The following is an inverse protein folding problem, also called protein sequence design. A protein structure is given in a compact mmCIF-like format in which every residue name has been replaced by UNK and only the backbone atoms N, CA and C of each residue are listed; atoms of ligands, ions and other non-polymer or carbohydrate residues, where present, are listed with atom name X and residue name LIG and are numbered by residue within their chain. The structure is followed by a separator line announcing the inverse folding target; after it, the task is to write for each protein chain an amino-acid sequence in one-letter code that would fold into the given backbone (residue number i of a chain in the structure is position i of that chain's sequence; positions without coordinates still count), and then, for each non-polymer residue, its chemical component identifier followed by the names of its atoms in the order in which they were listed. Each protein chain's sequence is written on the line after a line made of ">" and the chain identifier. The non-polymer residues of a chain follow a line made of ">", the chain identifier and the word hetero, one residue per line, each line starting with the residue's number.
data_IF_896793313619
#
_entry.id   IF_896793313619
#
_cell.length_a   1.000
_cell.length_b   1.000
_cell.length_c   1.000
_cell.angle_alpha   90.00
_cell.angle_beta   90.00
_cell.angle_gamma   90.00
#
_symmetry.space_group_name_H-M   'P 1'
#
loop_
_entity.id
_entity.type
_entity.pdbx_description
1 polymer ?
#
# COMPACT_ATOMS: atom_id res chain seq x y z
N UNK A 1 22.86 -18.66 -12.66
CA UNK A 1 21.29 -17.73 -12.21
C UNK A 1 21.27 -17.93 -10.92
N UNK A 2 20.42 -19.39 -10.47
CA UNK A 2 19.82 -20.11 -9.29
C UNK A 2 21.03 -19.36 -8.01
N UNK A 3 22.15 -19.58 -8.14
CA UNK A 3 23.38 -19.13 -7.17
C UNK A 3 22.93 -17.66 -6.87
N UNK A 4 23.09 -16.51 -7.87
CA UNK A 4 22.89 -15.65 -7.83
C UNK A 4 21.22 -15.41 -7.30
N UNK A 5 20.31 -15.12 -7.65
CA UNK A 5 19.06 -15.20 -7.03
C UNK A 5 19.26 -15.71 -5.61
N UNK A 6 19.77 -17.18 -5.06
CA UNK A 6 19.70 -17.44 -3.56
C UNK A 6 20.82 -16.85 -2.99
N UNK A 7 21.67 -15.49 -2.94
CA UNK A 7 22.54 -14.70 -2.87
C UNK A 7 21.44 -13.31 -2.33
N UNK A 8 20.64 -12.94 -3.49
CA UNK A 8 20.05 -11.69 -3.29
C UNK A 8 18.90 -11.72 -2.26
N UNK A 9 18.02 -13.00 -1.73
CA UNK A 9 17.36 -13.55 -1.36
C UNK A 9 18.24 -13.43 0.40
N UNK A 10 19.01 -14.30 0.12
CA UNK A 10 19.90 -14.48 1.68
C UNK A 10 20.82 -13.17 2.06
N UNK A 11 20.67 -12.00 1.38
CA UNK A 11 20.67 -10.26 1.52
C UNK A 11 19.68 -9.76 2.16
N UNK A 12 18.29 -9.92 1.62
CA UNK A 12 16.71 -9.38 1.75
C UNK A 12 16.44 -10.23 3.31
N UNK A 13 17.20 -11.31 3.80
CA UNK A 13 16.35 -12.11 4.84
C UNK A 13 17.39 -11.25 6.31
N UNK A 14 18.64 -11.32 5.85
CA UNK A 14 19.77 -10.27 6.64
C UNK A 14 19.23 -8.70 7.18
N UNK A 15 18.17 -8.05 5.70
CA UNK A 15 17.92 -6.71 5.62
C UNK A 15 16.86 -7.01 6.35
N UNK A 16 15.69 -8.13 6.95
CA UNK A 16 14.92 -7.99 7.65
C UNK A 16 15.38 -8.06 9.08
N UNK A 17 15.85 -9.07 9.30
CA UNK A 17 16.74 -9.22 10.44
C UNK A 17 17.29 -7.87 11.37
N UNK A 18 17.99 -7.06 10.53
CA UNK A 18 18.62 -6.20 10.92
C UNK A 18 17.61 -4.87 11.17
N UNK A 19 16.66 -5.16 11.65
CA UNK A 19 15.97 -4.02 11.80
C UNK A 19 14.52 -3.35 11.37
N UNK A 20 14.74 -4.34 9.64
CA UNK A 20 13.65 -3.72 8.50
C UNK A 20 12.43 -4.39 9.29
N UNK A 21 12.27 -5.99 9.24
CA UNK A 21 11.05 -6.53 10.00
C UNK A 21 10.50 -5.72 10.99
N UNK A 22 11.10 -5.25 12.00
CA UNK A 22 10.54 -4.12 13.77
C UNK A 22 9.75 -3.50 12.65
N UNK A 23 10.38 -2.41 11.55
CA UNK A 23 9.53 -1.52 10.53
C UNK A 23 8.84 -1.62 10.07
N UNK A 24 8.55 -2.48 9.53
CA UNK A 24 7.62 -3.18 8.79
C UNK A 24 6.29 -4.13 9.98
N UNK A 25 6.71 -4.27 10.61
CA UNK A 25 5.83 -4.43 11.88
C UNK A 25 4.96 -3.47 12.25
N UNK A 26 5.82 -2.12 12.94
CA UNK A 26 5.22 -1.01 13.45
C UNK A 26 4.39 -0.66 11.95
N UNK A 27 4.84 -0.32 11.23
CA UNK A 27 3.88 0.60 9.62
C UNK A 27 2.52 -0.05 9.49
N UNK A 28 2.81 -1.77 9.57
CA UNK A 28 1.19 -2.27 9.43
C UNK A 28 -0.08 -1.82 10.67
N UNK A 29 1.25 -1.75 11.91
CA UNK A 29 0.03 -1.80 13.02
C UNK A 29 -0.12 0.12 12.95
N UNK A 30 0.43 0.75 12.63
CA UNK A 30 0.39 2.18 12.46
C UNK A 30 -1.00 2.25 11.73
N UNK A 31 -0.64 1.40 10.25
CA UNK A 31 -1.68 1.46 9.16
C UNK A 31 -3.05 1.49 9.93
N UNK A 32 -3.07 -0.01 10.29
CA UNK A 32 -4.40 -0.54 11.17
C UNK A 32 -5.26 0.49 12.33
N UNK A 33 -4.13 0.54 12.88
CA UNK A 33 -4.82 2.20 13.81
C UNK A 33 -5.30 2.96 13.38
N UNK A 34 -4.73 3.76 12.20
CA UNK A 34 -5.64 5.10 11.85
C UNK A 34 -6.44 4.67 10.70
N UNK A 35 -6.48 3.70 10.26
CA UNK A 35 -7.72 2.53 9.19
C UNK A 35 -8.83 2.39 10.58
N UNK A 36 -8.67 2.17 11.61
CA UNK A 36 -10.00 1.86 12.39
C UNK A 36 -10.45 3.33 12.95
N UNK A 37 -9.31 4.20 13.27
CA UNK A 37 -9.84 5.73 13.83
C UNK A 37 -10.27 6.62 12.78
N UNK A 38 -10.11 6.27 11.23
CA UNK A 38 -10.92 6.87 10.37
C UNK A 38 -12.06 6.44 10.10
N UNK A 39 -12.07 4.66 10.15
CA UNK A 39 -13.43 4.75 10.23
C UNK A 39 -14.39 4.78 11.44
N UNK A 40 -14.32 4.58 12.24
CA UNK A 40 -15.04 5.45 13.93
C UNK A 40 -15.36 7.34 12.88
N UNK A 41 -14.19 7.97 13.14
CA UNK A 41 -14.36 9.28 13.05
C UNK A 41 -14.81 9.36 11.64
N UNK A 42 -15.23 8.81 10.73
CA UNK A 42 -15.95 8.72 9.12
C UNK A 42 -17.56 8.77 9.70
N UNK A 43 -17.42 7.71 10.27
CA UNK A 43 -19.15 7.20 10.42
C UNK A 43 -19.65 7.94 11.32
N UNK A 44 -19.07 9.40 12.19
CA UNK A 44 -19.92 10.28 12.86
C UNK A 44 -19.99 11.42 12.28
N UNK A 45 -18.59 11.39 11.07
CA UNK A 45 -18.63 12.87 10.48
C UNK A 45 -18.32 12.42 8.57
N UNK A 46 -19.30 12.34 7.34
CA UNK A 46 -19.31 11.90 6.60
C UNK A 46 -18.59 12.73 5.62
N UNK A 47 -18.93 13.92 5.94
CA UNK A 47 -19.05 14.80 4.60
C UNK A 47 -17.10 15.29 4.03
N UNK A 48 -16.35 15.14 4.85
CA UNK A 48 -14.55 15.09 4.52
C UNK A 48 -14.18 13.83 3.59
N UNK A 49 -15.27 12.43 4.07
CA UNK A 49 -14.79 11.58 3.35
C UNK A 49 -15.33 11.54 1.89
N UNK A 50 -16.77 11.62 1.80
CA UNK A 50 -17.72 12.06 0.57
C UNK A 50 -16.72 12.86 -0.41
N UNK A 51 -16.23 14.19 -0.33
CA UNK A 51 -15.25 14.55 -1.07
C UNK A 51 -14.26 14.26 -1.79
N UNK A 52 -13.51 12.98 -0.39
CA UNK A 52 -12.19 12.97 -0.72
C UNK A 52 -12.52 11.23 -2.07
N UNK A 53 -13.64 10.54 -1.92
CA UNK A 53 -13.84 9.53 -2.44
C UNK A 53 -14.23 9.93 -3.97
N UNK A 54 -15.57 11.30 -4.18
CA UNK A 54 -15.22 12.05 -5.33
C UNK A 54 -14.15 12.54 -6.41
N UNK A 55 -12.77 12.50 -5.50
CA UNK A 55 -11.64 12.97 -6.06
C UNK A 55 -10.74 11.95 -6.68
N UNK A 56 -11.15 10.98 -5.58
CA UNK A 56 -10.55 9.40 -5.72
C UNK A 56 -11.09 8.80 -7.00
N UNK A 57 -12.61 9.10 -7.30
CA UNK A 57 -13.13 8.49 -8.14
C UNK A 57 -12.56 9.26 -9.93
N UNK A 58 -12.93 10.75 -9.71
CA UNK A 58 -12.03 11.22 -10.69
C UNK A 58 -11.10 10.75 -11.35
N UNK A 59 -9.97 10.91 -10.47
CA UNK A 59 -8.37 10.20 -10.49
C UNK A 59 -8.59 8.99 -11.16
N UNK A 60 -9.56 8.11 -10.59
CA UNK A 60 -9.11 6.96 -11.19
C UNK A 60 -9.71 6.63 -12.59
N UNK A 61 -10.60 7.53 -13.04
CA UNK A 61 -10.93 7.42 -14.32
C UNK A 61 -9.90 8.44 -15.38
N UNK A 62 -9.51 9.24 -14.89
CA UNK A 62 -8.70 9.97 -15.58
C UNK A 62 -7.19 9.11 -15.92
N UNK A 63 -6.77 7.97 -15.28
CA UNK A 63 -5.82 7.53 -15.29
C UNK A 63 -5.86 6.28 -16.34
N UNK A 64 -7.32 5.59 -16.72
CA UNK A 64 -7.54 4.88 -17.16
C UNK A 64 -7.43 3.16 -16.73
N UNK A 65 -7.88 3.68 -15.46
CA UNK A 65 -8.20 2.33 -14.59
C UNK A 65 -9.45 1.64 -14.73
N UNK A 66 -10.26 2.52 -14.81
CA UNK A 66 -11.60 1.80 -15.11
C UNK A 66 -12.27 2.00 -16.52
N UNK A 67 -12.42 0.87 -17.33
CA UNK A 67 -12.94 1.26 -18.84
C UNK A 67 -14.48 1.95 -18.36
N UNK A 68 -14.98 2.35 -19.84
CA UNK A 68 -16.31 3.03 -20.07
C UNK A 68 -17.61 1.94 -19.39
N UNK A 69 -17.10 0.85 -19.62
CA UNK A 69 -17.94 -0.14 -19.15
C UNK A 69 -18.08 -0.70 -17.46
N UNK A 70 -17.16 0.07 -17.10
CA UNK A 70 -16.61 -0.27 -15.41
C UNK A 70 -15.97 -1.40 -14.94
N UNK A 71 -15.37 -1.98 -16.28
CA UNK A 71 -13.90 -3.17 -16.04
C UNK A 71 -12.75 -2.07 -15.71
N UNK A 72 -11.98 -2.97 -14.51
CA UNK A 72 -10.62 -2.94 -14.43
C UNK A 72 -9.60 -2.99 -15.32
N UNK A 73 -8.82 -2.67 -15.74
CA UNK A 73 -7.45 -2.62 -16.10
C UNK A 73 -6.45 -2.85 -15.27
N UNK A 74 -5.74 -4.67 -15.42
CA UNK A 74 -5.00 -4.99 -14.76
C UNK A 74 -3.63 -4.42 -14.80
N UNK A 75 -3.18 -3.83 -15.99
CA UNK A 75 -1.80 -3.39 -15.91
C UNK A 75 -1.95 -1.92 -15.68
N UNK A 76 -3.06 -1.17 -15.88
CA UNK A 76 -3.01 -0.04 -15.10
C UNK A 76 -3.02 0.12 -13.65
N UNK A 77 -3.81 -0.86 -12.48
CA UNK A 77 -4.31 -1.16 -12.04
C UNK A 77 -2.63 -1.37 -11.10
N UNK A 78 -1.84 -2.43 -11.77
CA UNK A 78 -0.82 -2.70 -11.54
C UNK A 78 0.20 -1.75 -11.68
N UNK A 79 0.61 -0.55 -12.83
CA UNK A 79 1.12 0.45 -12.95
C UNK A 79 1.35 1.54 -12.04
N UNK A 80 -0.19 2.02 -11.54
CA UNK A 80 -0.71 2.42 -10.65
C UNK A 80 -0.15 2.37 -8.76
N UNK A 81 -0.27 1.00 -8.65
CA UNK A 81 0.17 0.58 -7.60
C UNK A 81 1.47 0.64 -7.22
N UNK A 82 2.21 0.11 -8.51
CA UNK A 82 3.68 0.17 -8.55
C UNK A 82 4.23 1.59 -7.87
N UNK A 83 3.22 2.37 -9.04
CA UNK A 83 4.34 3.72 -9.27
C UNK A 83 3.98 4.57 -7.52
N UNK A 84 2.87 3.92 -6.37
CA UNK A 84 2.49 4.71 -5.52
C UNK A 84 3.35 4.15 -4.67
N UNK A 85 4.03 2.71 -4.58
CA UNK A 85 5.23 2.23 -3.78
C UNK A 85 6.24 2.58 -3.90
N UNK A 86 6.82 2.83 -5.37
CA UNK A 86 7.90 3.65 -5.88
C UNK A 86 8.05 4.71 -5.27
N UNK A 87 7.15 5.26 -5.31
CA UNK A 87 7.33 7.28 -4.67
C UNK A 87 7.31 7.01 -3.09
N UNK A 88 6.31 5.81 -2.13
CA UNK A 88 6.38 6.02 -0.93
C UNK A 88 7.68 5.71 -0.52
N UNK A 89 8.49 4.86 -1.26
CA UNK A 89 10.01 4.47 -0.91
C UNK A 89 11.02 5.64 -1.39
N UNK A 90 10.75 6.27 -2.07
CA UNK A 90 11.22 7.47 -3.33
C UNK A 90 11.12 8.86 -1.75
N UNK A 91 10.09 8.90 -1.40
CA UNK A 91 9.54 9.83 -0.40
C UNK A 91 10.82 9.58 0.82
N UNK A 92 11.15 8.29 1.20
CA UNK A 92 12.36 8.36 2.11
C UNK A 92 13.70 9.04 1.78
N UNK A 93 14.13 9.44 0.41
CA UNK A 93 15.06 10.48 0.17
C UNK A 93 15.14 11.53 1.00
N UNK A 94 13.95 11.84 1.17
CA UNK A 94 13.97 13.21 1.62
C UNK A 94 13.92 13.56 3.42
N UNK A 95 15.07 13.31 4.21
CA UNK A 95 15.43 13.30 5.52
C UNK A 95 14.56 14.69 6.42
N UNK A 96 14.01 14.18 7.18
CA UNK A 96 13.36 15.21 8.65
C UNK A 96 11.98 14.77 8.06
N UNK A 97 11.26 14.71 7.02
CA UNK A 97 10.25 15.25 6.76
C UNK A 97 8.79 13.93 6.54
N UNK A 98 9.92 13.23 6.98
CA UNK A 98 9.05 11.48 7.28
C UNK A 98 8.12 11.72 5.97
N UNK A 99 8.26 11.73 4.93
CA UNK A 99 6.63 11.95 4.08
C UNK A 99 6.11 10.37 3.61
N UNK A 100 6.85 9.36 3.91
CA UNK A 100 6.27 8.30 4.07
C UNK A 100 5.07 7.71 4.83
N UNK A 101 5.49 8.48 6.01
CA UNK A 101 4.28 8.65 7.18
C UNK A 101 2.97 9.26 6.79
N UNK A 102 3.24 10.00 6.14
CA UNK A 102 1.99 11.12 5.31
C UNK A 102 1.49 10.02 4.50
N UNK A 103 1.88 9.49 3.76
CA UNK A 103 1.30 8.52 2.36
C UNK A 103 0.93 7.33 3.37
N UNK A 104 1.15 6.78 4.00
CA UNK A 104 1.00 5.78 5.19
C UNK A 104 -0.52 6.13 5.45
N UNK A 105 -0.86 7.35 6.31
CA UNK A 105 -1.70 8.19 6.38
C UNK A 105 -3.00 7.99 5.98
N UNK A 106 -2.66 8.92 4.82
CA UNK A 106 -3.57 8.71 3.86
C UNK A 106 -4.44 7.78 3.09
N UNK A 107 -3.37 6.73 2.88
CA UNK A 107 -3.88 5.40 2.57
C UNK A 107 -4.67 5.00 3.75
N UNK A 108 -4.43 4.61 4.72
CA UNK A 108 -5.12 4.23 5.81
C UNK A 108 -6.45 5.24 6.14
N UNK A 109 -6.35 6.19 6.19
CA UNK A 109 -7.16 7.04 6.22
C UNK A 109 -8.55 6.77 5.25
N UNK A 110 -8.02 6.40 3.85
CA UNK A 110 -8.99 5.81 2.34
C UNK A 110 -9.12 4.71 2.94
N UNK A 111 -8.89 3.40 3.39
CA UNK A 111 -9.00 2.43 3.31
C UNK A 111 -10.61 2.43 4.59
N UNK A 112 -10.15 3.07 5.75
CA UNK A 112 -11.32 3.43 7.16
C UNK A 112 -12.16 4.62 7.01
N UNK A 113 -11.90 5.06 6.03
CA UNK A 113 -13.00 5.65 5.15
C UNK A 113 -14.33 5.26 4.08
N UNK A 114 -13.55 4.59 3.38
CA UNK A 114 -14.36 3.66 2.20
C UNK A 114 -15.08 2.04 3.11
N UNK A 115 -14.93 2.02 3.96
CA UNK A 115 -15.30 0.97 4.79
C UNK A 115 -16.77 1.69 5.83
N UNK A 116 -16.33 2.94 6.02
CA UNK A 116 -17.09 3.82 7.06
C UNK A 116 -18.33 4.47 5.96
N UNK A 117 -18.06 4.83 4.58
CA UNK A 117 -19.01 4.96 3.53
C UNK A 117 -19.45 4.26 2.80
N UNK A 118 -19.62 2.08 2.98
CA UNK A 118 -20.04 1.49 2.32
C UNK A 118 -21.26 1.16 3.30
N UNK A 119 -21.35 1.83 4.98
CA UNK A 119 -21.74 1.30 5.89
C UNK A 119 -23.26 1.95 5.58
N UNK A 120 -22.32 3.46 5.50
CA UNK A 120 -23.92 4.53 5.10
C UNK A 120 -24.21 4.73 4.04
N UNK A 121 -23.94 3.82 3.19
CA UNK A 121 -24.88 3.30 2.36
C UNK A 121 -26.11 2.01 2.65
N UNK A 122 -26.28 1.70 3.92
CA UNK A 122 -26.75 0.45 4.10
C UNK A 122 -26.42 -0.65 3.74
N UNK A 123 -25.08 -0.85 3.12
CA UNK A 123 -24.14 -2.27 2.63
C UNK A 123 -23.63 -2.76 3.84
N UNK A 124 -23.64 -3.64 3.91
CA UNK A 124 -22.59 -4.16 5.83
C UNK A 124 -21.11 -4.39 5.12
N UNK A 125 -20.71 -3.96 6.13
CA UNK A 125 -19.10 -4.12 6.41
C UNK A 125 -18.54 -5.59 5.85
N UNK A 126 -19.30 -6.64 5.86
CA UNK A 126 -18.51 -7.55 5.22
C UNK A 126 -18.37 -7.74 3.72
N UNK A 127 -19.36 -6.97 3.27
CA UNK A 127 -19.85 -6.82 1.41
C UNK A 127 -18.35 -5.64 1.25
N UNK A 128 -17.84 -4.98 2.01
CA UNK A 128 -16.85 -4.18 1.42
C UNK A 128 -15.58 -5.21 1.98
N UNK A 129 -15.45 -6.15 3.14
CA UNK A 129 -14.30 -6.81 3.01
C UNK A 129 -14.41 -8.10 1.79
N UNK A 130 -15.71 -8.41 1.53
CA UNK A 130 -15.15 -9.27 0.54
C UNK A 130 -14.79 -8.65 -1.24
N UNK A 131 -15.44 -7.20 -1.14
CA UNK A 131 -14.67 -6.48 -2.24
C UNK A 131 -12.73 -6.12 -1.92
N UNK A 132 -12.94 -6.08 -1.11
CA UNK A 132 -11.37 -5.44 -0.84
C UNK A 132 -10.41 -6.78 -0.21
N UNK A 133 -10.62 -7.75 0.21
CA UNK A 133 -10.10 -8.63 0.66
C UNK A 133 -9.49 -9.69 -0.51
N UNK A 134 -10.14 -10.04 -1.31
CA UNK A 134 -9.43 -10.63 -2.16
C UNK A 134 -8.09 -10.33 -3.00
N UNK A 135 -7.80 -9.06 -3.44
CA UNK A 135 -6.69 -8.43 -3.85
C UNK A 135 -5.80 -7.94 -2.76
N UNK A 136 -6.68 -7.66 -1.57
CA UNK A 136 -5.80 -6.42 -0.54
C UNK A 136 -5.06 -7.57 0.00
N UNK A 137 -5.06 -8.80 0.22
CA UNK A 137 -4.13 -10.18 0.65
C UNK A 137 -2.88 -9.57 0.61
N UNK A 138 -2.74 -9.19 -0.83
CA UNK A 138 -1.22 -9.02 -1.45
C UNK A 138 -1.07 -7.56 -1.71
N UNK A 139 -2.08 -6.87 -1.95
CA UNK A 139 -1.83 -5.46 -2.09
C UNK A 139 -1.35 -4.70 -0.56
N UNK A 140 -2.08 -5.27 0.19
CA UNK A 140 -1.70 -4.19 1.81
C UNK A 140 0.03 -4.76 1.98
N UNK A 141 0.46 -5.99 1.93
CA UNK A 141 1.86 -6.32 2.39
C UNK A 141 2.89 -5.01 1.83
N UNK A 142 2.67 -5.18 0.43
CA UNK A 142 3.18 -4.07 -0.82
C UNK A 142 3.50 -3.56 -0.55
N UNK A 143 2.28 -2.52 -0.29
CA UNK A 143 2.34 -1.28 0.28
C UNK A 143 2.80 -1.06 1.31
N UNK A 144 2.77 -1.85 2.59
CA UNK A 144 3.28 -1.97 3.68
C UNK A 144 4.76 -1.70 3.71
N UNK A 145 5.39 -3.12 2.73
CA UNK A 145 6.96 -2.76 2.25
C UNK A 145 7.86 -1.68 1.67
N UNK A 146 6.55 -1.02 0.97
CA UNK A 146 6.99 0.29 0.33
C UNK A 146 6.75 1.63 1.46
N UNK A 147 6.47 1.22 2.28
CA UNK A 147 6.04 2.64 3.19
C UNK A 147 6.86 2.71 4.35
N UNK A 148 7.32 1.16 5.22
CA UNK A 148 8.09 0.86 5.95
C UNK A 148 9.59 1.02 5.22
N UNK A 149 10.18 0.64 3.47
CA UNK A 149 11.17 0.77 2.80
C UNK A 149 11.73 2.76 3.30
N UNK A 150 10.61 3.36 2.58
CA UNK A 150 10.56 4.63 3.05
C UNK A 150 11.05 5.14 4.17
N UNK A 151 10.37 5.09 5.10
CA UNK A 151 10.54 5.46 6.02
C UNK A 151 11.68 4.80 7.14
N UNK A 152 12.48 3.61 6.97
CA UNK A 152 13.52 2.86 7.19
C UNK A 152 14.71 3.71 6.10
N UNK A 153 14.68 4.55 5.10
CA UNK A 153 16.17 5.15 4.37
C UNK A 153 15.82 6.52 5.17
N UNK A 154 14.61 6.87 5.19
CA UNK A 154 14.38 8.51 5.66
C UNK A 154 15.26 8.38 7.41
N UNK A 155 15.39 7.07 8.13
CA UNK A 155 16.31 7.22 9.19
C UNK A 155 17.28 7.20 9.22
N UNK A 156 17.64 6.16 8.55
CA UNK A 156 19.01 6.45 7.77
C UNK A 156 19.89 6.88 7.44
N UNK A 157 18.94 7.86 6.12
CA UNK A 157 19.62 9.62 6.22
C UNK A 157 19.83 10.48 7.41
N UNK A 158 18.49 10.37 8.08
CA UNK A 158 18.74 11.45 9.00
C UNK A 158 20.19 11.04 10.43
N UNK A 159 19.84 9.22 10.47
CA UNK A 159 21.22 9.24 11.04
C UNK A 159 22.60 9.45 10.30
N UNK A 160 22.60 9.36 8.94
CA UNK A 160 23.80 10.04 8.02
C UNK A 160 24.33 10.94 8.41
N UNK A 161 22.98 12.36 8.10
CA UNK A 161 23.35 13.51 8.59
C UNK A 161 23.62 14.08 10.13
N UNK A 162 22.92 13.31 10.71
CA UNK A 162 23.14 14.20 12.18
C UNK A 162 24.69 13.25 12.94
N UNK A 163 24.64 12.17 12.93
CA UNK A 163 25.78 11.16 13.43
C UNK A 163 26.98 10.74 12.15
N UNK A 164 27.13 11.08 11.25
CA UNK A 164 28.46 10.92 10.38
C UNK A 164 28.27 9.43 9.75
N UNK A 165 27.34 8.52 10.15
CA UNK A 165 27.00 6.90 10.34
C UNK A 165 27.45 7.16 8.34
N UNK A 166 28.90 6.84 7.78
CA UNK A 166 28.60 6.63 6.69
C UNK A 166 28.84 5.11 6.40
N UNK A 167 28.37 4.70 4.98
CA UNK A 167 28.49 3.80 4.53
C UNK A 167 27.14 2.95 4.47
N UNK A 168 25.78 3.35 5.47
CA UNK A 168 24.82 2.91 5.47
C UNK A 168 23.72 2.79 4.27
N UNK A 169 23.73 4.25 3.66
CA UNK A 169 22.37 4.60 2.61
C UNK A 169 22.68 3.52 1.77
N UNK A 170 23.90 3.13 0.94
CA UNK A 170 24.31 2.59 -0.02
C UNK A 170 23.55 0.94 0.04
N UNK A 171 24.26 0.17 0.93
CA UNK A 171 23.36 -0.91 1.19
C UNK A 171 21.95 -1.20 1.49
N UNK A 172 20.97 -0.05 2.04
CA UNK A 172 19.47 0.05 2.16
C UNK A 172 19.23 0.13 1.15
N UNK A 173 19.64 1.30 -0.12
CA UNK A 173 19.17 1.90 -0.96
C UNK A 173 19.24 0.32 -1.98
N UNK A 174 19.90 -0.43 -1.68
CA UNK A 174 19.86 -1.61 -2.78
C UNK A 174 19.01 -2.78 -2.36
N UNK A 175 18.86 -2.78 -0.64
CA UNK A 175 17.86 -3.78 -0.32
C UNK A 175 16.29 -3.05 -1.13
N UNK A 176 16.36 -2.11 -0.34
CA UNK A 176 15.13 -1.26 -0.94
C UNK A 176 14.58 -1.85 -2.39
N UNK A 177 15.80 -1.97 -3.83
CA UNK A 177 15.30 -2.38 -4.89
C UNK A 177 15.39 -3.63 -4.83
N UNK A 178 15.87 -4.18 -4.54
CA UNK A 178 15.75 -5.89 -4.35
C UNK A 178 14.81 -5.91 -3.55
N UNK A 179 13.95 -5.27 -2.65
CA UNK A 179 12.51 -5.68 -1.82
C UNK A 179 11.11 -5.40 -3.29
N UNK A 180 11.80 -4.05 -4.05
CA UNK A 180 10.75 -3.71 -4.96
C UNK A 180 10.63 -4.71 -5.96
N UNK A 181 11.72 -5.35 -6.30
CA UNK A 181 11.46 -6.14 -7.63
C UNK A 181 10.89 -7.76 -7.10
N UNK A 182 11.88 -8.01 -6.01
CA UNK A 182 11.43 -9.17 -5.46
C UNK A 182 10.11 -9.51 -4.37
N UNK A 183 9.80 -8.86 -4.06
CA UNK A 183 8.36 -8.62 -3.16
C UNK A 183 7.46 -7.96 -3.37
N UNK A 184 7.57 -6.75 -3.81
CA UNK A 184 6.68 -5.92 -3.85
C UNK A 184 5.53 -5.69 -5.58
N UNK A 185 6.53 -6.10 -6.33
CA UNK A 185 6.10 -6.00 -7.70
C UNK A 185 5.78 -7.47 -8.18
N UNK A 186 6.19 -8.95 -7.76
CA UNK A 186 4.76 -9.95 -7.70
C UNK A 186 3.66 -9.74 -6.92
N UNK A 187 3.71 -9.08 -6.00
CA UNK A 187 2.48 -8.96 -4.45
C UNK A 187 1.51 -8.40 -5.79
N UNK A 188 2.05 -7.02 -6.29
CA UNK A 188 1.06 -6.28 -6.84
C UNK A 188 0.43 -6.57 -8.22
N UNK A 189 1.42 -7.46 -8.99
CA UNK A 189 0.89 -8.63 -10.22
C UNK A 189 -0.49 -9.16 -9.94
N UNK A 190 0.00 -9.76 -8.71
CA UNK A 190 -1.33 -10.92 -8.30
C UNK A 190 -2.35 -9.48 -7.49
N UNK A 191 -2.56 -9.06 -7.03
CA UNK A 191 -3.35 -8.32 -6.72
C UNK A 191 -3.83 -7.28 -7.81
N UNK A 192 -3.42 -6.87 -9.20
CA UNK A 192 -3.93 -6.58 -10.24
C UNK A 192 -4.54 -7.20 -10.93
N UNK A 193 -4.47 -9.20 -10.98
CA UNK A 193 -5.10 -10.05 -11.50
C UNK A 193 -6.08 -10.06 -10.68
N UNK A 194 -5.95 -10.18 -9.86
CA UNK A 194 -7.23 -10.47 -8.63
C UNK A 194 -8.40 -9.68 -8.55
N UNK A 195 -7.90 -7.97 -8.76
CA UNK A 195 -9.03 -6.78 -8.66
C UNK A 195 -9.80 -7.08 -10.15
N UNK A 196 -8.92 -7.44 -11.07
CA UNK A 196 -9.71 -7.01 -12.28
C UNK A 196 -10.56 -8.44 -12.56
N UNK A 197 -10.30 -9.74 -12.63
CA UNK A 197 -10.80 -10.79 -12.92
C UNK A 197 -11.32 -11.40 -11.95
N UNK A 198 -10.68 -11.87 -10.54
CA UNK A 198 -11.17 -12.45 -9.17
C UNK A 198 -12.60 -11.45 -9.11
N UNK A 199 -12.16 -10.31 -8.79
CA UNK A 199 -13.09 -9.47 -7.34
C UNK A 199 -14.52 -9.08 -8.35
N UNK A 200 -14.56 -9.19 -9.60
CA UNK A 200 -16.20 -8.78 -9.59
C UNK A 200 -16.92 -9.60 -9.77
N UNK A 201 -16.84 -11.09 -10.69
CA UNK A 201 -16.77 -12.31 -10.03
C UNK A 201 -17.46 -12.29 -9.00
N UNK A 202 -16.65 -12.56 -7.78
CA UNK A 202 -16.67 -12.97 -6.44
C UNK A 202 -18.51 -11.68 -6.07
N UNK A 203 -18.15 -10.33 -6.18
CA UNK A 203 -18.68 -9.39 -6.34
C UNK A 203 -20.55 -9.48 -6.89
N UNK A 204 -20.20 -10.34 -8.34
CA UNK A 204 -21.68 -10.38 -8.59
C UNK A 204 -22.37 -11.50 -7.47
N UNK A 205 -21.54 -12.60 -7.42
CA UNK A 205 -22.16 -13.98 -6.71
C UNK A 205 -22.87 -13.25 -5.68
N UNK A 206 -22.18 -12.12 -5.24
CA UNK A 206 -22.20 -11.64 -3.49
C UNK A 206 -23.96 -11.26 -3.58
N UNK A 207 -24.16 -10.34 -5.22
CA UNK A 207 -24.81 -9.18 -5.37
C UNK A 207 -26.44 -9.84 -4.88
N UNK A 208 -26.75 -11.55 -5.10
CA UNK A 208 -27.94 -11.71 -4.96
C UNK A 208 -28.23 -12.13 -2.75
N UNK A 209 -27.34 -11.09 -2.09
CA UNK A 209 -27.83 -11.54 -0.51
C UNK A 209 -27.43 -9.65 -0.12
N UNK A 210 -27.51 -8.91 -0.96
CA UNK A 210 -28.03 -7.22 -0.59
C UNK A 210 -28.96 -7.21 -1.51
#
# INVERSE_FOLDING_TARGET
>A
MLKWLARQRQQLYGFYRDGFGRAFGMTALAFAVVMVVSYLVTLRYPAPIERLIKLFREQIADRGIVDAEGNFSAPALFLNNLQACALAMGYGFIPFLYLPAVSLGINAMMFGGFASYYVQLGLPLWYYGARTLPHGIFELPALFLAMAGGLYLCRTLVRYVRRNEKGLVGPVVLNLLRLLVMHITPLLMAAAAIEAYVTPVVMEALARYI
#
